data_IF_316163562423
#
_entry.id   IF_316163562423
#
_cell.length_a   1.000
_cell.length_b   1.000
_cell.length_c   1.000
_cell.angle_alpha   90.00
_cell.angle_beta   90.00
_cell.angle_gamma   90.00
#
_symmetry.space_group_name_H-M   'P 1'
#
loop_
_entity.id
_entity.type
_entity.pdbx_description
1 polymer ?
#
# COMPACT_ATOMS: atom_id res chain seq x y z
N UNK A 1 8.49 61.51 -10.19
CA UNK A 1 8.07 60.49 -9.09
C UNK A 1 7.50 59.76 -9.95
N UNK A 2 8.11 58.43 -9.53
CA UNK A 2 7.69 56.88 -9.99
C UNK A 2 8.40 56.08 -10.09
N UNK A 3 9.63 55.31 -9.38
CA UNK A 3 10.11 54.06 -9.16
C UNK A 3 10.15 53.28 -8.19
N UNK A 4 8.90 53.29 -6.86
CA UNK A 4 9.58 52.66 -5.57
C UNK A 4 8.12 51.61 -5.71
N UNK A 5 7.59 51.84 -6.52
CA UNK A 5 5.92 50.31 -6.58
C UNK A 5 6.77 49.20 -7.13
N UNK A 6 8.08 48.40 -7.07
CA UNK A 6 7.72 47.25 -8.42
C UNK A 6 8.68 46.21 -7.44
N UNK A 7 9.78 46.68 -6.76
CA UNK A 7 10.61 45.45 -5.75
C UNK A 7 9.55 44.70 -4.62
N UNK A 8 8.31 45.29 -3.72
CA UNK A 8 7.51 44.13 -3.42
C UNK A 8 6.67 43.13 -3.35
N UNK A 9 6.03 43.42 -4.70
CA UNK A 9 5.95 41.93 -5.05
C UNK A 9 6.92 41.02 -5.73
N UNK A 10 7.77 41.09 -6.10
CA UNK A 10 8.86 40.02 -6.38
C UNK A 10 8.74 39.38 -5.57
N UNK A 11 9.18 39.98 -3.97
CA UNK A 11 9.35 39.18 -3.13
C UNK A 11 7.86 38.32 -2.61
N UNK A 12 7.00 38.75 -2.17
CA UNK A 12 5.63 37.47 -2.40
C UNK A 12 5.46 36.55 -3.46
N UNK A 13 6.17 36.63 -4.47
CA UNK A 13 5.56 35.83 -5.72
C UNK A 13 7.14 34.59 -5.66
N UNK A 14 8.12 35.28 -5.31
CA UNK A 14 9.52 34.18 -5.16
C UNK A 14 8.85 32.96 -3.72
N UNK A 15 8.30 33.91 -2.84
CA UNK A 15 8.04 33.20 -1.56
C UNK A 15 6.55 32.12 -1.92
N UNK A 16 5.52 32.84 -2.64
CA UNK A 16 4.59 31.53 -2.67
C UNK A 16 4.99 30.22 -3.66
N UNK A 17 6.18 30.60 -4.74
CA UNK A 17 7.13 29.45 -5.81
C UNK A 17 7.96 28.47 -4.82
N UNK A 18 8.45 28.92 -4.12
CA UNK A 18 9.51 28.04 -2.53
C UNK A 18 8.71 27.24 -1.98
N UNK A 19 6.66 28.02 -1.37
CA UNK A 19 6.49 27.23 -0.43
C UNK A 19 5.92 26.47 -1.72
N UNK A 20 5.11 26.42 -2.75
CA UNK A 20 4.89 24.78 -3.82
C UNK A 20 5.21 24.04 -4.45
N UNK A 21 7.17 24.17 -4.15
CA UNK A 21 8.03 23.64 -4.65
C UNK A 21 8.70 22.70 -3.07
N UNK A 22 8.62 23.27 -1.81
CA UNK A 22 8.58 22.70 -0.47
C UNK A 22 7.57 21.46 -0.63
N UNK A 23 6.36 22.25 -1.35
CA UNK A 23 4.93 21.54 -0.71
C UNK A 23 4.83 20.08 -1.50
N UNK A 24 5.42 20.45 -3.20
CA UNK A 24 5.39 19.31 -4.20
C UNK A 24 6.26 18.34 -3.50
N UNK A 25 7.99 18.76 -3.30
CA UNK A 25 8.77 17.99 -2.75
C UNK A 25 8.03 16.54 -1.37
N UNK A 26 7.18 17.16 -1.02
CA UNK A 26 6.94 16.37 0.56
C UNK A 26 5.75 15.75 -0.48
N UNK A 27 4.97 16.08 -0.82
CA UNK A 27 3.88 15.03 -1.95
C UNK A 27 4.81 14.07 -2.61
N UNK A 28 5.64 14.16 -3.57
CA UNK A 28 7.02 13.19 -3.58
C UNK A 28 7.27 11.61 -3.37
N UNK A 29 7.57 12.71 -2.09
CA UNK A 29 8.58 11.36 -1.11
C UNK A 29 7.13 10.97 -0.18
N UNK A 30 5.84 11.21 0.19
CA UNK A 30 4.92 10.74 0.69
C UNK A 30 4.28 9.97 -0.58
N UNK A 31 4.01 9.71 -1.58
CA UNK A 31 3.81 8.87 -2.54
C UNK A 31 4.81 7.74 -2.92
N UNK A 32 6.28 7.80 -3.11
CA UNK A 32 7.13 6.88 -2.78
C UNK A 32 7.07 6.28 -1.62
N UNK A 33 7.17 6.83 -0.16
CA UNK A 33 6.89 6.04 0.94
C UNK A 33 5.77 4.63 0.81
N UNK A 34 4.55 5.56 0.32
CA UNK A 34 3.27 5.10 0.44
C UNK A 34 3.28 3.38 -0.59
N UNK A 35 3.96 3.85 -1.50
CA UNK A 35 4.46 2.83 -2.86
C UNK A 35 5.01 1.65 -2.30
N UNK A 36 6.38 1.95 -1.18
CA UNK A 36 6.86 1.04 -1.20
C UNK A 36 6.42 0.09 0.08
N UNK A 37 5.45 1.12 1.01
CA UNK A 37 4.87 0.46 1.87
C UNK A 37 3.88 -0.76 1.03
N UNK A 38 2.81 -0.67 0.28
CA UNK A 38 2.49 -1.14 -0.52
C UNK A 38 3.44 -2.45 -1.23
N UNK A 39 3.59 -2.23 -1.88
CA UNK A 39 4.58 -3.41 -2.13
C UNK A 39 5.28 -4.75 -0.64
N UNK A 40 5.46 -3.38 0.52
CA UNK A 40 5.99 -4.52 1.56
C UNK A 40 4.91 -5.40 1.63
N UNK A 41 3.55 -4.97 1.72
CA UNK A 41 2.49 -5.61 2.28
C UNK A 41 2.12 -6.78 1.00
N UNK A 42 2.45 -6.59 -0.23
CA UNK A 42 2.10 -7.31 -1.14
C UNK A 42 3.08 -8.66 -1.24
N UNK A 43 4.13 -8.30 -0.67
CA UNK A 43 5.11 -9.31 -0.34
C UNK A 43 5.18 -10.25 0.91
N UNK A 44 4.37 -9.46 2.10
CA UNK A 44 3.75 -10.05 3.50
C UNK A 44 2.62 -11.32 3.01
N UNK A 45 1.60 -10.86 2.08
CA UNK A 45 0.71 -11.74 1.25
C UNK A 45 1.14 -12.83 0.96
N UNK A 46 1.71 -12.77 -0.18
CA UNK A 46 2.75 -13.82 -0.92
C UNK A 46 3.32 -14.60 -0.07
N UNK A 47 3.78 -14.09 1.23
CA UNK A 47 4.79 -14.83 2.20
C UNK A 47 4.07 -15.81 3.14
N UNK A 48 2.58 -15.17 3.74
CA UNK A 48 1.87 -15.68 4.21
C UNK A 48 0.94 -16.98 2.76
N UNK A 49 0.77 -16.86 2.29
CA UNK A 49 0.57 -18.16 1.14
C UNK A 49 1.65 -18.93 1.06
N UNK A 50 3.04 -18.79 0.32
CA UNK A 50 3.70 -19.70 0.53
C UNK A 50 3.89 -20.69 1.96
N UNK A 51 3.97 -20.02 3.18
CA UNK A 51 3.91 -20.57 4.11
C UNK A 51 2.48 -21.18 4.54
N UNK A 52 1.70 -20.68 4.67
CA UNK A 52 0.29 -21.63 4.65
C UNK A 52 0.07 -22.48 3.63
N UNK A 53 0.13 -22.00 2.36
CA UNK A 53 -0.45 -22.99 1.35
C UNK A 53 0.34 -24.39 1.01
N UNK A 54 0.95 -24.85 2.18
CA UNK A 54 1.55 -26.35 2.16
C UNK A 54 -0.15 -26.82 2.73
N UNK A 55 -0.75 -26.02 4.01
CA UNK A 55 -1.35 -26.89 4.26
C UNK A 55 -3.27 -26.96 3.67
N UNK A 56 -3.01 -25.84 2.03
CA UNK A 56 -3.97 -26.38 1.06
C UNK A 56 -3.21 -26.93 -0.09
N UNK A 57 -2.18 -27.53 0.27
CA UNK A 57 -1.87 -28.37 -1.14
C UNK A 57 -1.03 -27.89 -2.31
N UNK A 58 -0.31 -26.84 -1.30
CA UNK A 58 0.39 -25.60 -2.76
C UNK A 58 2.21 -26.34 -1.76
N UNK A 59 2.69 -27.16 -2.88
CA UNK A 59 4.38 -27.22 -2.67
C UNK A 59 5.10 -26.48 -1.98
N UNK A 60 4.99 -26.18 -0.81
CA UNK A 60 5.91 -24.92 -0.05
C UNK A 60 5.90 -24.83 1.43
N UNK A 61 6.88 -24.48 2.34
CA UNK A 61 7.85 -25.64 2.85
C UNK A 61 7.14 -26.23 3.86
N UNK A 62 7.94 -27.43 4.64
CA UNK A 62 8.10 -28.19 5.32
C UNK A 62 7.13 -27.49 6.38
N UNK A 63 5.62 -28.31 6.46
CA UNK A 63 4.31 -27.72 7.56
C UNK A 63 4.91 -27.48 8.94
N UNK A 64 5.75 -28.34 8.90
CA UNK A 64 6.39 -28.16 10.53
C UNK A 64 6.80 -26.94 11.46
N UNK A 65 7.79 -25.95 10.29
CA UNK A 65 8.30 -24.92 10.25
C UNK A 65 7.17 -23.89 9.76
N UNK A 66 6.52 -24.14 9.24
CA UNK A 66 4.96 -23.14 8.94
C UNK A 66 4.21 -23.20 10.53
N UNK A 67 4.19 -24.25 11.11
CA UNK A 67 3.66 -24.25 12.44
C UNK A 67 4.32 -23.60 13.87
N UNK A 68 5.70 -23.70 13.56
CA UNK A 68 6.75 -22.95 14.17
C UNK A 68 6.69 -21.49 14.35
N UNK A 69 6.58 -20.82 13.16
CA UNK A 69 6.61 -19.88 12.91
C UNK A 69 4.84 -18.81 12.29
N UNK A 70 3.96 -19.42 12.88
CA UNK A 70 2.59 -19.43 12.89
C UNK A 70 2.70 -17.84 13.80
N UNK A 71 3.24 -18.13 15.36
CA UNK A 71 2.67 -17.41 16.19
C UNK A 71 3.41 -15.94 16.27
N UNK A 72 4.32 -16.18 15.04
CA UNK A 72 4.90 -14.89 14.59
C UNK A 72 4.62 -13.91 13.22
N UNK A 73 3.20 -14.31 13.02
CA UNK A 73 2.77 -14.11 12.13
C UNK A 73 1.55 -13.58 11.86
N UNK A 74 1.04 -13.11 13.15
CA UNK A 74 -0.16 -12.01 13.17
C UNK A 74 -0.27 -11.10 12.69
N UNK A 75 0.64 -9.72 11.65
CA UNK A 75 0.88 -9.22 10.96
C UNK A 75 0.31 -9.89 9.11
N UNK A 76 0.74 -10.67 9.10
CA UNK A 76 0.75 -11.16 7.78
C UNK A 76 -0.92 -11.75 7.39
N UNK A 77 -0.83 -12.64 8.84
CA UNK A 77 -2.00 -12.98 9.08
C UNK A 77 -3.50 -12.26 8.69
N UNK A 78 -3.31 -10.60 9.49
CA UNK A 78 -4.12 -9.73 9.42
C UNK A 78 -4.22 -9.30 8.01
N UNK A 79 -2.75 -8.80 7.27
CA UNK A 79 -3.26 -8.68 5.76
C UNK A 79 -3.62 -10.00 4.85
N UNK A 80 -3.19 -11.11 5.09
CA UNK A 80 -3.92 -12.25 4.67
C UNK A 80 -5.88 -11.79 4.22
N UNK A 81 -5.71 -12.11 5.52
CA UNK A 81 -7.57 -11.97 6.11
C UNK A 81 -7.92 -10.99 5.22
N UNK A 82 -7.70 -9.50 5.24
CA UNK A 82 -8.31 -8.67 4.50
C UNK A 82 -8.42 -8.73 3.02
N UNK A 83 -7.45 -9.35 2.45
CA UNK A 83 -7.08 -9.76 1.15
C UNK A 83 -8.08 -10.52 0.71
N UNK A 84 -8.06 -11.56 1.40
CA UNK A 84 -9.49 -12.35 1.22
C UNK A 84 -10.75 -12.27 1.73
N UNK A 85 -11.40 -11.15 2.42
CA UNK A 85 -12.32 -10.25 2.64
C UNK A 85 -12.54 -9.80 1.25
N UNK A 86 -11.81 -9.34 1.10
CA UNK A 86 -11.80 -8.44 -0.88
C UNK A 86 -11.94 -8.98 -1.59
N UNK A 87 -11.05 -10.35 -1.68
CA UNK A 87 -11.63 -11.08 -2.90
C UNK A 87 -12.90 -11.87 -3.00
N UNK A 88 -13.56 -12.42 -1.62
CA UNK A 88 -14.71 -12.52 -1.62
C UNK A 88 -15.77 -11.98 -1.84
N UNK A 89 -15.73 -10.70 -1.84
CA UNK A 89 -16.61 -9.82 -2.42
C UNK A 89 -16.85 -9.54 -4.26
N UNK A 90 -15.57 -9.48 -4.48
CA UNK A 90 -15.73 -9.39 -5.88
C UNK A 90 -16.12 -11.08 -6.39
N UNK A 91 -15.66 -11.79 -5.75
CA UNK A 91 -15.75 -13.20 -6.29
C UNK A 91 -17.26 -13.87 -6.00
N UNK A 92 -18.47 -12.72 -4.91
CA UNK A 92 -19.61 -13.45 -4.88
C UNK A 92 -20.50 -11.88 -5.77
N UNK A 93 -19.74 -10.96 -5.78
CA UNK A 93 -20.15 -10.44 -7.51
C UNK A 93 -19.82 -11.01 -8.63
N UNK A 94 -19.16 -11.31 -9.06
CA UNK A 94 -18.83 -12.70 -9.62
C UNK A 94 -19.92 -13.62 -9.55
N UNK A 95 -19.94 -14.33 -9.08
CA UNK A 95 -20.95 -15.36 -8.91
C UNK A 95 -22.58 -15.34 -9.09
N UNK A 96 -23.03 -13.82 -8.27
CA UNK A 96 -24.13 -13.08 -8.87
C UNK A 96 -24.78 -12.99 -10.09
N UNK A 97 -23.41 -12.57 -10.92
CA UNK A 97 -23.69 -11.67 -12.36
C UNK A 97 -23.32 -13.31 -13.40
N UNK A 98 -22.67 -14.42 -12.73
CA UNK A 98 -23.24 -15.46 -13.36
C UNK A 98 -24.69 -16.49 -13.29
N UNK A 99 -25.27 -15.87 -12.37
CA UNK A 99 -26.83 -16.90 -11.92
C UNK A 99 -26.46 -17.97 -10.94
N UNK A 100 -25.37 -18.21 -10.33
CA UNK A 100 -25.54 -19.36 -9.35
C UNK A 100 -25.36 -18.79 -8.09
N UNK A 101 -26.43 -19.08 -7.78
CA UNK A 101 -27.28 -18.98 -6.69
C UNK A 101 -26.82 -20.35 -5.72
#
# INVERSE_FOLDING_TARGET
MTRSKSNRKTSSLIRYCRRIFSDIGALQRENLVSLTCLEAQELENIFALLLLGSFVGLPSPPSFLAVELLPFMEREIQVLHRRAEDAGDMLAEIAGTLGID
#
